data_IF_819509727590
#
_entry.id   IF_819509727590
#
_cell.length_a   1.000
_cell.length_b   1.000
_cell.length_c   1.000
_cell.angle_alpha   90.00
_cell.angle_beta   90.00
_cell.angle_gamma   90.00
#
_symmetry.space_group_name_H-M   'P 1'
#
loop_
_entity.id
_entity.type
_entity.pdbx_description
1 polymer ?
#
# COMPACT_ATOMS: atom_id res chain seq x y z
N UNK A 1 3.32 -13.29 -4.99
CA UNK A 1 3.10 -13.56 -6.14
C UNK A 1 0.88 -13.65 -6.01
N UNK A 2 0.65 -14.13 -6.66
CA UNK A 2 -0.99 -14.43 -6.96
C UNK A 2 -0.84 -15.95 -6.43
N UNK A 3 -1.75 -16.48 -5.44
CA UNK A 3 -2.29 -17.19 -5.91
C UNK A 3 -3.34 -18.23 -6.86
N UNK A 4 -3.56 -19.57 -7.33
CA UNK A 4 -4.49 -19.96 -8.47
C UNK A 4 -5.17 -20.98 -7.37
N UNK A 5 -6.31 -21.11 -7.85
CA UNK A 5 -7.09 -22.67 -7.15
C UNK A 5 -7.23 -23.54 -8.12
N UNK A 6 -6.75 -24.77 -8.19
CA UNK A 6 -6.13 -25.93 -9.08
C UNK A 6 -7.97 -26.56 -9.19
N UNK A 7 -8.06 -27.74 -10.45
CA UNK A 7 -8.97 -29.03 -10.59
C UNK A 7 -9.58 -29.51 -9.34
N UNK A 8 -8.37 -29.61 -8.33
CA UNK A 8 -8.55 -30.14 -7.18
C UNK A 8 -9.84 -29.31 -5.85
N UNK A 9 -10.51 -28.39 -6.30
CA UNK A 9 -10.96 -27.39 -5.94
C UNK A 9 -12.87 -28.19 -5.38
N UNK A 10 -13.39 -28.34 -4.41
CA UNK A 10 -14.39 -29.20 -3.91
C UNK A 10 -15.79 -28.14 -4.00
N UNK A 11 -15.69 -26.98 -4.67
CA UNK A 11 -16.56 -26.05 -4.33
C UNK A 11 -17.42 -25.81 -2.87
N UNK A 12 -16.90 -25.87 -1.88
CA UNK A 12 -17.38 -25.94 -0.46
C UNK A 12 -17.40 -24.48 0.12
N UNK A 13 -17.16 -23.44 -1.06
CA UNK A 13 -17.44 -21.79 -0.53
C UNK A 13 -17.29 -20.96 0.68
N UNK A 14 -16.15 -21.61 1.18
CA UNK A 14 -15.37 -20.99 2.49
C UNK A 14 -14.50 -20.27 2.55
N UNK A 15 -13.37 -20.08 1.24
CA UNK A 15 -12.91 -19.19 1.30
C UNK A 15 -12.82 -17.78 0.18
N UNK A 16 -14.00 -17.69 -0.70
CA UNK A 16 -15.03 -16.46 -0.71
C UNK A 16 -14.85 -15.52 -0.18
N UNK A 17 -15.46 -15.48 1.30
CA UNK A 17 -15.33 -14.54 2.01
C UNK A 17 -14.70 -14.01 3.14
N UNK A 18 -13.51 -15.40 3.21
CA UNK A 18 -12.00 -14.90 4.07
C UNK A 18 -11.21 -14.27 2.72
N UNK A 19 -11.39 -14.36 1.53
CA UNK A 19 -10.72 -13.10 0.84
C UNK A 19 -10.89 -11.36 0.88
N UNK A 20 -9.91 -11.08 1.85
CA UNK A 20 -10.19 -9.31 2.16
C UNK A 20 -10.23 -7.99 0.65
N UNK A 21 -10.19 -8.41 -0.57
CA UNK A 21 -9.68 -8.18 -1.76
C UNK A 21 -10.73 -8.39 -2.71
N UNK A 22 -12.07 -9.33 -1.96
CA UNK A 22 -13.07 -9.99 -3.39
C UNK A 22 -12.42 -10.49 -4.04
N UNK A 23 -10.78 -11.09 -4.43
CA UNK A 23 -10.68 -11.81 -5.67
C UNK A 23 -10.74 -13.18 -5.56
N UNK A 24 -11.54 -13.98 -5.01
CA UNK A 24 -11.87 -15.25 -5.10
C UNK A 24 -13.30 -15.09 -5.54
N UNK A 25 -13.81 -16.00 -6.49
CA UNK A 25 -15.33 -16.09 -7.59
C UNK A 25 -15.77 -17.12 -7.84
N UNK A 26 -16.74 -17.59 -7.75
CA UNK A 26 -16.97 -18.76 -8.73
C UNK A 26 -16.87 -18.68 -10.04
N UNK A 27 -16.02 -19.52 -10.42
CA UNK A 27 -16.11 -19.74 -12.02
C UNK A 27 -16.81 -20.41 -12.61
N UNK A 28 -16.41 -21.25 -13.84
CA UNK A 28 -17.42 -22.26 -14.38
C UNK A 28 -17.74 -23.42 -13.80
N UNK A 29 -16.75 -24.17 -13.19
CA UNK A 29 -16.43 -25.30 -12.69
C UNK A 29 -15.66 -25.11 -11.13
N UNK A 30 -14.86 -24.34 -11.21
CA UNK A 30 -14.41 -24.35 -9.93
C UNK A 30 -14.06 -22.64 -8.94
N UNK A 31 -13.86 -22.50 -8.17
CA UNK A 31 -13.33 -21.00 -7.57
C UNK A 31 -12.31 -20.98 -8.35
N UNK A 32 -12.15 -19.07 -8.65
CA UNK A 32 -11.23 -18.98 -9.30
C UNK A 32 -10.66 -17.62 -8.84
N UNK A 33 -9.20 -17.59 -8.31
CA UNK A 33 -8.74 -16.16 -8.27
C UNK A 33 -7.98 -15.17 -9.15
N UNK A 34 -8.06 -14.06 -8.80
CA UNK A 34 -8.35 -13.04 -9.91
C UNK A 34 -6.66 -12.46 -9.48
N UNK A 35 -5.64 -12.47 -9.90
CA UNK A 35 -4.50 -12.08 -9.54
C UNK A 35 -4.30 -10.75 -9.72
N UNK A 36 -5.24 -9.89 -10.70
CA UNK A 36 -4.65 -8.31 -10.70
C UNK A 36 -5.17 -7.80 -9.10
N UNK A 37 -6.06 -8.84 -8.21
CA UNK A 37 -6.91 -8.33 -6.51
C UNK A 37 -6.10 -9.14 -5.75
N UNK A 38 -5.71 -10.08 -5.90
CA UNK A 38 -4.52 -11.27 -5.11
C UNK A 38 -3.22 -10.58 -4.14
N UNK A 39 -3.26 -10.18 -3.13
CA UNK A 39 -2.49 -9.93 -2.72
C UNK A 39 -1.53 -10.70 -1.46
N UNK A 40 -1.75 -12.01 -1.91
CA UNK A 40 -1.27 -13.21 -1.02
C UNK A 40 -1.42 -12.73 0.69
N UNK A 41 -2.81 -11.84 0.75
CA UNK A 41 -3.33 -11.23 2.07
C UNK A 41 -2.41 -10.33 2.61
N UNK A 42 -1.07 -9.78 1.79
CA UNK A 42 -0.13 -8.93 2.60
C UNK A 42 -0.98 -7.53 2.68
N UNK A 43 -0.61 -7.07 4.04
CA UNK A 43 -1.51 -5.67 4.24
C UNK A 43 -2.25 -6.20 5.04
N UNK A 44 -2.78 -7.23 5.63
CA UNK A 44 -4.09 -7.65 5.68
C UNK A 44 -3.88 -8.35 7.14
N UNK A 45 -3.36 -9.58 6.50
CA UNK A 45 -2.57 -10.43 7.20
C UNK A 45 -1.10 -11.46 7.19
N UNK A 46 -0.65 -11.75 8.16
CA UNK A 46 0.72 -12.35 7.78
C UNK A 46 1.09 -13.64 6.67
N UNK A 47 -0.32 -14.78 6.61
CA UNK A 47 -0.80 -15.67 5.86
C UNK A 47 -1.88 -15.63 5.14
N UNK A 48 -1.97 -16.45 3.90
CA UNK A 48 -2.93 -16.50 3.10
C UNK A 48 -4.23 -16.79 3.88
N UNK A 49 -4.98 -16.13 3.71
CA UNK A 49 -6.20 -16.77 4.79
C UNK A 49 -7.07 -17.87 3.90
N UNK A 50 -7.23 -17.46 2.53
CA UNK A 50 -7.95 -18.58 1.62
C UNK A 50 -7.25 -20.18 2.16
N UNK A 51 -5.87 -20.10 2.18
CA UNK A 51 -4.97 -21.12 2.02
C UNK A 51 -5.66 -21.98 3.36
N UNK A 52 -6.05 -21.24 4.35
CA UNK A 52 -6.00 -21.62 5.89
C UNK A 52 -6.99 -22.59 5.99
N UNK A 53 -8.29 -22.37 5.39
CA UNK A 53 -9.42 -22.29 5.09
C UNK A 53 -10.12 -23.37 4.26
N UNK A 54 -9.11 -23.64 2.99
CA UNK A 54 -8.89 -24.95 2.55
C UNK A 54 -9.25 -26.08 2.89
N UNK A 55 -10.06 -27.16 3.12
CA UNK A 55 -10.20 -28.43 3.27
C UNK A 55 -9.10 -29.42 2.87
N UNK A 56 -9.30 -28.95 1.10
CA UNK A 56 -8.19 -30.03 0.04
C UNK A 56 -7.28 -29.26 0.21
N UNK A 57 -6.54 -28.05 0.67
CA UNK A 57 -5.13 -27.74 0.07
C UNK A 57 -5.06 -27.67 -0.97
N UNK A 58 -5.76 -26.82 -2.03
CA UNK A 58 -6.10 -27.06 -3.71
C UNK A 58 -5.38 -25.65 -3.57
N UNK A 59 -4.85 -24.44 -3.17
CA UNK A 59 -4.61 -23.20 -3.53
C UNK A 59 -2.77 -22.73 -3.69
N UNK A 60 -2.36 -23.62 -4.41
CA UNK A 60 -0.83 -22.86 -4.74
C UNK A 60 -0.44 -21.62 -5.23
N UNK A 61 0.62 -21.58 -5.10
CA UNK A 61 1.32 -20.17 -5.94
C UNK A 61 1.29 -20.15 -7.35
N UNK A 62 1.00 -18.97 -7.92
CA UNK A 62 0.48 -18.96 -9.56
C UNK A 62 1.51 -18.72 -9.94
N UNK A 63 2.25 -19.80 -11.04
CA UNK A 63 3.65 -19.50 -11.46
C UNK A 63 3.58 -18.52 -12.73
N UNK A 64 2.21 -18.09 -13.07
CA UNK A 64 2.31 -17.40 -13.93
C UNK A 64 1.98 -15.78 -13.60
N UNK A 65 1.98 -15.67 -12.59
CA UNK A 65 1.68 -14.47 -11.70
C UNK A 65 3.09 -14.12 -10.54
N UNK A 66 4.36 -14.22 -10.68
CA UNK A 66 5.32 -14.19 -9.88
C UNK A 66 5.61 -12.49 -9.62
N UNK A 67 5.26 -11.91 -7.91
CA UNK A 67 5.44 -10.69 -7.56
C UNK A 67 6.04 -10.89 -6.23
N UNK A 68 7.03 -10.32 -6.41
CA UNK A 68 8.08 -9.61 -4.90
C UNK A 68 7.02 -9.16 -3.66
N UNK A 69 7.71 -9.42 -2.73
CA UNK A 69 6.72 -8.48 -2.00
C UNK A 69 6.22 -7.28 -1.87
N UNK A 70 7.37 -6.38 -2.22
CA UNK A 70 7.01 -4.73 -2.30
C UNK A 70 6.13 -4.50 -3.74
N UNK A 71 6.05 -5.70 -4.42
CA UNK A 71 4.64 -5.16 -5.79
C UNK A 71 3.59 -5.65 -5.20
N UNK A 72 3.30 -6.66 -4.03
CA UNK A 72 2.10 -6.96 -3.30
C UNK A 72 1.87 -5.62 -2.44
N UNK A 73 2.49 -5.25 -1.63
CA UNK A 73 2.16 -3.94 -1.33
C UNK A 73 1.74 -2.82 -2.06
N UNK A 74 2.10 -2.62 -3.59
CA UNK A 74 1.90 -1.67 -4.16
C UNK A 74 0.86 -1.47 -4.30
N UNK A 75 0.08 -3.05 -4.65
CA UNK A 75 -1.29 -3.78 -5.36
C UNK A 75 -1.74 -2.86 -3.91
N UNK A 76 -1.93 -4.22 -2.64
CA UNK A 76 -2.18 -3.31 -1.26
C UNK A 76 -2.92 -1.78 -1.40
N UNK A 77 -2.22 -1.41 -1.75
CA UNK A 77 -1.99 0.37 -1.88
C UNK A 77 -3.08 0.77 -2.23
N UNK A 78 -2.87 0.81 -3.76
CA UNK A 78 -3.96 0.44 -4.93
C UNK A 78 -5.20 0.18 -4.56
N UNK A 79 -5.80 -1.11 -4.19
CA UNK A 79 -6.83 -1.57 -3.65
C UNK A 79 -7.55 -0.99 -2.77
N UNK A 80 -7.38 -0.60 -1.43
CA UNK A 80 -7.25 -0.21 -0.43
C UNK A 80 -7.32 1.35 -0.37
N UNK A 81 -6.95 1.83 -1.03
CA UNK A 81 -6.38 3.23 -1.38
C UNK A 81 -5.71 4.17 -0.27
N UNK A 82 -5.02 3.35 0.65
CA UNK A 82 -4.03 4.03 1.34
C UNK A 82 -3.01 4.14 0.85
N UNK A 83 -2.87 5.84 0.81
CA UNK A 83 -1.69 6.67 -0.35
C UNK A 83 -0.14 5.57 0.83
N UNK A 84 0.47 4.97 -0.35
CA UNK A 84 2.05 4.28 -0.17
C UNK A 84 2.38 5.63 0.21
N UNK A 85 2.80 5.10 1.32
CA UNK A 85 4.22 6.31 2.18
C UNK A 85 5.14 6.68 1.30
N UNK A 86 5.82 6.61 0.11
CA UNK A 86 6.10 6.78 -1.42
C UNK A 86 5.92 8.38 -1.05
N UNK A 87 5.06 9.48 -0.80
CA UNK A 87 4.65 10.58 -0.79
C UNK A 87 5.48 10.94 0.15
N UNK A 88 6.66 10.42 0.47
CA UNK A 88 7.89 10.85 1.13
C UNK A 88 9.23 10.98 0.93
N UNK A 89 9.39 10.25 0.12
CA UNK A 89 10.61 10.39 -0.31
C UNK A 89 10.70 11.58 -1.20
N UNK A 90 10.97 12.69 -0.58
CA UNK A 90 11.55 13.63 -1.08
C UNK A 90 13.56 13.36 -1.75
N UNK A 91 12.94 13.95 -3.02
CA UNK A 91 14.55 13.55 -4.09
C UNK A 91 15.44 14.09 -2.80
N UNK A 92 16.57 12.81 -2.57
CA UNK A 92 17.85 13.00 -1.00
C UNK A 92 18.68 13.73 -2.35
N UNK A 93 19.16 15.35 -2.32
CA UNK A 93 19.90 15.33 -3.16
C UNK A 93 20.88 14.57 -2.88
N UNK A 94 21.57 13.92 -4.00
CA UNK A 94 22.95 13.00 -4.23
C UNK A 94 24.20 14.22 -4.07
N UNK A 95 24.62 14.67 -2.85
CA UNK A 95 25.08 15.42 -2.13
C UNK A 95 26.34 15.22 -2.13
N UNK A 96 27.43 14.93 -3.38
CA UNK A 96 29.03 14.66 -3.02
C UNK A 96 29.46 15.62 -2.38
N UNK A 97 30.88 15.37 -1.39
CA UNK A 97 31.46 15.47 -0.43
C UNK A 97 32.48 16.94 -1.33
N UNK A 98 32.19 17.98 -0.41
CA UNK A 98 33.41 19.14 -0.50
C UNK A 98 32.73 20.66 0.03
N UNK A 99 32.05 20.84 1.12
CA UNK A 99 32.19 22.08 1.29
C UNK A 99 33.09 22.55 2.87
N UNK A 100 34.06 23.24 2.29
CA UNK A 100 34.86 23.96 3.61
C UNK A 100 34.16 25.05 4.43
N UNK A 101 34.30 25.03 5.52
CA UNK A 101 34.68 26.32 5.86
C UNK A 101 33.86 28.10 5.30
N UNK A 102 32.72 28.03 6.43
CA UNK A 102 33.27 29.65 7.51
C UNK A 102 31.94 29.72 7.50
N UNK A 103 31.70 30.87 8.81
CA UNK A 103 31.00 30.82 10.19
C UNK A 103 30.10 32.28 9.53
N UNK A 104 28.44 32.31 10.46
CA UNK A 104 28.02 33.73 11.01
C UNK A 104 28.00 35.28 10.64
N UNK A 105 27.42 35.97 11.14
CA UNK A 105 26.47 36.24 12.25
C UNK A 105 24.82 36.81 11.86
N UNK A 106 24.78 36.84 12.99
CA UNK A 106 22.95 37.66 13.09
C UNK A 106 23.34 38.73 13.50
N UNK A 107 22.06 39.79 13.49
CA UNK A 107 22.25 41.66 13.63
C UNK A 107 21.80 42.00 12.57
N UNK A 108 20.38 42.51 11.87
CA UNK A 108 19.68 43.95 12.79
C UNK A 108 18.78 44.39 11.92
N UNK A 109 17.06 44.25 12.97
CA UNK A 109 16.67 45.27 13.38
C UNK A 109 16.22 46.48 12.00
N UNK A 110 14.64 46.69 11.89
CA UNK A 110 14.43 48.35 11.49
C UNK A 110 12.92 48.00 11.45
N UNK A 111 11.39 48.16 12.14
CA UNK A 111 10.89 48.95 12.12
C UNK A 111 10.45 49.89 11.53
N UNK A 112 8.75 49.54 11.68
CA UNK A 112 7.60 51.40 11.25
C UNK A 112 6.91 50.56 10.11
N UNK A 113 5.72 50.96 10.14
CA UNK A 113 4.90 51.84 10.15
C UNK A 113 3.73 51.74 10.90
N UNK A 114 3.47 52.48 11.88
CA UNK A 114 1.97 53.41 12.54
C UNK A 114 1.19 53.74 11.51
N UNK A 115 -0.43 53.78 12.18
CA UNK A 115 -1.13 54.14 11.70
C UNK A 115 -2.39 53.53 12.05
N UNK A 116 -3.61 54.36 12.32
CA UNK A 116 -4.24 54.98 13.96
C UNK A 116 -5.65 54.62 14.17
N UNK A 117 -5.91 54.64 15.37
CA UNK A 117 -7.10 54.07 16.08
C UNK A 117 -8.08 55.20 16.10
N UNK A 118 -9.39 54.63 15.30
CA UNK A 118 -10.55 55.21 14.85
C UNK A 118 -11.34 54.48 14.34
N UNK A 119 -12.66 53.78 15.63
CA UNK A 119 -13.62 53.68 14.77
C UNK A 119 -14.27 52.46 16.25
N UNK A 120 -14.78 53.43 17.22
CA UNK A 120 -16.08 53.95 17.61
C UNK A 120 -17.21 53.35 16.97
N UNK A 121 -18.43 53.19 18.39
CA UNK A 121 -19.62 52.73 18.19
C UNK A 121 -19.65 51.06 18.04
N UNK A 122 -20.46 50.34 18.85
CA UNK A 122 -21.90 50.60 19.43
C UNK A 122 -21.25 49.62 20.89
#
# INVERSE_FOLDING_TARGET
>A
MALLITDECINCDVCEPECPNQAIYMGLEIYEIDPHKCTECVGHFDEPQCVQVCPVACIPVNPQHVESQPMLWLKYHRLTGTPSLARGMQALPVSGPTAGAAAAPAAELQLAVSVDEKVSSV
#
